data_IF_760854348855
#
_entry.id   IF_760854348855
#
_cell.length_a   1.000
_cell.length_b   1.000
_cell.length_c   1.000
_cell.angle_alpha   90.00
_cell.angle_beta   90.00
_cell.angle_gamma   90.00
#
_symmetry.space_group_name_H-M   'P 1'
#
loop_
_entity.id
_entity.type
_entity.pdbx_description
1 polymer ?
#
# COMPACT_ATOMS: atom_id res chain seq x y z
N UNK A 1 -13.22 -11.35 -4.77
CA UNK A 1 -12.73 -12.09 -3.08
C UNK A 1 -11.40 -12.88 -3.00
N UNK A 2 -10.40 -11.17 -3.01
CA UNK A 2 -9.37 -11.85 -2.77
C UNK A 2 -8.92 -11.52 -1.43
N UNK A 3 -7.94 -12.28 -0.71
CA UNK A 3 -7.57 -12.63 0.59
C UNK A 3 -6.55 -11.65 0.87
N UNK A 4 -7.17 -10.67 1.86
CA UNK A 4 -6.47 -9.73 2.33
C UNK A 4 -5.64 -10.23 3.58
N UNK A 5 -5.13 -11.40 3.67
CA UNK A 5 -5.02 -11.99 5.25
C UNK A 5 -3.31 -12.13 4.98
N UNK A 6 -2.59 -11.87 3.60
CA UNK A 6 -0.97 -12.34 3.94
C UNK A 6 -0.53 -11.38 3.39
N UNK A 7 -0.76 -9.98 3.70
CA UNK A 7 0.23 -8.98 3.50
C UNK A 7 1.06 -8.84 4.53
N UNK A 8 2.34 -8.30 4.51
CA UNK A 8 2.86 -7.89 5.98
C UNK A 8 2.50 -6.91 6.91
N UNK A 9 1.69 -6.99 7.65
CA UNK A 9 1.69 -5.71 8.56
C UNK A 9 2.66 -5.15 9.16
N UNK A 10 2.46 -3.69 9.33
CA UNK A 10 3.11 -3.22 10.22
C UNK A 10 3.52 -3.62 11.25
N UNK A 11 3.05 -4.47 11.73
CA UNK A 11 3.12 -5.61 13.26
C UNK A 11 3.62 -6.80 12.99
N UNK A 12 4.10 -6.75 11.77
CA UNK A 12 4.85 -8.10 11.47
C UNK A 12 5.86 -7.70 11.14
N UNK A 13 6.63 -6.81 10.95
CA UNK A 13 7.58 -5.54 10.63
C UNK A 13 8.62 -5.47 11.98
N UNK A 14 7.41 -4.91 13.11
CA UNK A 14 7.69 -4.61 13.79
C UNK A 14 7.70 -5.67 14.89
N UNK A 15 7.52 -6.82 14.85
CA UNK A 15 7.55 -8.13 15.20
C UNK A 15 9.11 -8.82 14.84
N UNK A 16 9.48 -8.88 13.71
CA UNK A 16 10.51 -9.22 12.61
C UNK A 16 11.91 -8.28 13.08
N UNK A 17 12.06 -6.95 13.50
CA UNK A 17 12.87 -6.29 14.30
C UNK A 17 12.98 -6.34 15.49
N UNK A 18 12.06 -6.40 16.38
CA UNK A 18 11.93 -6.98 18.10
C UNK A 18 12.91 -8.00 17.98
N UNK A 19 12.42 -9.09 16.89
CA UNK A 19 13.55 -10.42 17.04
C UNK A 19 14.68 -10.43 16.61
N UNK A 20 15.27 -9.15 15.58
CA UNK A 20 16.97 -9.14 15.25
C UNK A 20 17.55 -8.77 16.82
N UNK A 21 16.68 -7.85 17.76
CA UNK A 21 17.11 -7.53 18.80
C UNK A 21 18.16 -7.93 19.63
N UNK A 22 19.56 -8.35 19.88
CA UNK A 22 20.48 -9.07 20.51
C UNK A 22 20.10 -9.60 21.94
N UNK A 23 19.98 -10.69 22.79
CA UNK A 23 19.42 -11.12 23.89
C UNK A 23 19.89 -10.63 24.88
N UNK A 24 20.85 -10.24 24.64
CA UNK A 24 21.59 -9.22 26.27
C UNK A 24 20.85 -7.87 26.15
N UNK A 25 19.74 -7.49 24.89
CA UNK A 25 19.19 -6.16 25.34
C UNK A 25 17.75 -6.30 25.95
N UNK A 26 17.24 -7.52 25.73
CA UNK A 26 15.88 -7.69 26.17
C UNK A 26 15.50 -7.67 27.57
N UNK A 27 16.36 -7.52 28.54
CA UNK A 27 16.36 -6.87 29.76
C UNK A 27 16.08 -5.06 29.66
N UNK A 28 16.44 -4.96 29.03
CA UNK A 28 15.76 -2.92 28.52
C UNK A 28 14.60 -3.39 28.04
N UNK A 29 13.84 -4.28 27.44
CA UNK A 29 13.32 -4.37 26.55
C UNK A 29 12.06 -3.32 26.24
N UNK A 30 11.66 -3.08 27.28
CA UNK A 30 9.96 -2.47 26.94
C UNK A 30 10.44 -0.67 26.76
N UNK A 31 11.45 -0.41 27.26
CA UNK A 31 11.90 1.23 26.91
C UNK A 31 12.59 1.01 25.56
N UNK A 32 13.30 0.13 25.74
CA UNK A 32 13.62 -0.10 23.77
C UNK A 32 12.28 -0.67 22.96
N UNK A 33 11.66 -1.03 23.41
CA UNK A 33 10.31 -1.51 22.15
C UNK A 33 10.05 -0.19 21.76
N UNK A 34 9.78 0.82 23.17
CA UNK A 34 9.01 2.14 23.00
C UNK A 34 9.72 3.30 22.19
N UNK A 35 10.99 2.99 22.31
CA UNK A 35 11.96 4.22 21.58
C UNK A 35 11.98 3.13 20.04
N UNK A 36 11.98 1.94 19.60
CA UNK A 36 11.89 1.92 18.39
C UNK A 36 10.33 2.10 17.95
N UNK A 37 9.44 2.00 18.65
CA UNK A 37 8.21 2.14 17.84
C UNK A 37 8.57 3.77 17.53
N UNK A 38 8.19 4.41 18.31
CA UNK A 38 8.56 6.13 18.17
C UNK A 38 9.30 6.19 17.08
N UNK A 39 10.91 5.67 16.78
CA UNK A 39 11.94 5.72 15.74
C UNK A 39 11.04 5.26 14.64
N UNK A 40 10.84 4.17 14.62
CA UNK A 40 9.95 3.94 13.10
C UNK A 40 8.26 4.47 13.25
N UNK A 41 7.23 4.76 13.79
CA UNK A 41 6.66 5.86 13.49
C UNK A 41 7.23 6.96 13.06
N UNK A 42 8.36 7.69 13.54
CA UNK A 42 9.18 8.71 12.83
C UNK A 42 9.85 9.08 11.61
N UNK A 43 9.83 7.76 11.37
CA UNK A 43 10.58 7.28 10.03
C UNK A 43 9.48 6.98 8.98
N UNK A 44 8.50 6.59 9.23
CA UNK A 44 7.37 6.47 8.09
C UNK A 44 6.27 7.32 8.26
N UNK A 45 6.49 7.94 9.40
CA UNK A 45 5.73 9.78 8.90
C UNK A 45 6.69 10.91 8.89
N UNK A 46 8.17 10.50 8.19
CA UNK A 46 9.10 11.21 7.06
C UNK A 46 9.28 10.52 5.82
N UNK A 47 8.27 9.44 5.67
CA UNK A 47 8.32 9.26 4.19
C UNK A 47 6.80 9.60 3.70
N UNK A 48 6.42 10.24 2.40
CA UNK A 48 5.48 10.84 1.96
C UNK A 48 4.47 9.18 1.59
N UNK A 49 3.52 8.98 2.60
CA UNK A 49 3.17 8.20 2.64
C UNK A 49 1.80 8.37 2.48
N UNK A 50 0.92 7.75 1.58
CA UNK A 50 -0.17 7.48 2.20
C UNK A 50 -1.44 7.33 2.99
N UNK A 51 -2.31 6.99 3.23
CA UNK A 51 -3.09 6.72 4.19
C UNK A 51 -3.75 5.26 3.17
N UNK A 52 -4.16 4.04 3.92
CA UNK A 52 -4.20 3.22 3.04
C UNK A 52 -5.92 3.62 2.10
N UNK A 53 -6.90 4.07 3.10
CA UNK A 53 -7.93 4.78 2.15
C UNK A 53 -7.46 5.55 1.47
N UNK A 54 -7.06 6.56 1.42
CA UNK A 54 -6.23 7.32 -0.17
C UNK A 54 -5.76 6.35 -1.13
N UNK A 55 -5.04 5.44 -0.99
CA UNK A 55 -4.48 4.17 -2.06
C UNK A 55 -5.79 3.45 -2.18
N UNK A 56 -6.66 3.15 -1.47
CA UNK A 56 -7.47 1.86 -2.10
C UNK A 56 -8.57 3.27 -2.88
N UNK A 57 -8.85 4.36 -2.44
CA UNK A 57 -9.72 5.48 -3.37
C UNK A 57 -9.08 5.74 -5.10
N UNK A 58 -7.25 6.08 -4.98
CA UNK A 58 -6.99 5.81 -6.33
C UNK A 58 -7.21 4.64 -7.03
N UNK A 59 -7.08 3.51 -6.61
CA UNK A 59 -7.21 2.20 -7.15
C UNK A 59 -8.44 2.35 -7.67
N UNK A 60 -9.84 2.71 -7.07
CA UNK A 60 -10.80 2.35 -7.62
C UNK A 60 -10.91 4.05 -8.45
N UNK A 61 -10.39 5.18 -8.55
CA UNK A 61 -10.36 5.81 -9.58
C UNK A 61 -9.87 5.37 -11.23
N UNK A 62 -8.29 5.22 -10.48
CA UNK A 62 -7.93 4.03 -11.98
C UNK A 62 -8.70 3.22 -12.06
N UNK A 63 -9.51 1.90 -11.79
CA UNK A 63 -10.16 1.03 -12.00
C UNK A 63 -11.86 1.78 -13.21
N UNK A 64 -11.68 2.47 -12.66
CA UNK A 64 -12.85 3.18 -13.38
C UNK A 64 -12.64 4.27 -14.76
N UNK A 65 -11.26 4.65 -14.60
CA UNK A 65 -10.46 4.69 -15.81
C UNK A 65 -10.32 4.21 -16.88
N UNK A 66 -10.17 2.83 -16.28
CA UNK A 66 -9.62 1.94 -17.59
C UNK A 66 -10.90 1.68 -18.02
N UNK A 67 -12.47 1.37 -17.45
CA UNK A 67 -13.84 1.37 -18.07
C UNK A 67 -14.05 2.35 -19.10
N UNK A 68 -13.78 3.82 -18.71
CA UNK A 68 -13.72 4.92 -19.52
C UNK A 68 -13.07 4.53 -20.34
N UNK A 69 -11.98 4.29 -20.65
CA UNK A 69 -10.76 4.16 -21.35
C UNK A 69 -11.14 3.23 -22.86
N UNK A 70 -11.17 1.82 -22.39
CA UNK A 70 -12.07 0.51 -23.24
C UNK A 70 -13.21 1.16 -24.10
N UNK A 71 -14.35 2.03 -23.17
CA UNK A 71 -15.81 2.39 -23.66
C UNK A 71 -15.44 3.17 -24.91
N UNK A 72 -14.03 4.29 -24.41
CA UNK A 72 -13.90 5.35 -25.54
C UNK A 72 -13.12 4.57 -26.92
N UNK A 73 -11.92 3.66 -26.11
CA UNK A 73 -11.50 2.67 -27.56
C UNK A 73 -12.67 2.28 -28.95
N UNK A 74 -13.96 1.87 -27.80
CA UNK A 74 -14.70 0.73 -28.85
C UNK A 74 -15.67 2.16 -29.19
N UNK A 75 -15.33 2.53 -29.21
CA UNK A 75 -16.70 4.20 -29.99
C UNK A 75 -15.46 4.35 -30.92
N UNK A 76 -14.41 4.83 -30.59
CA UNK A 76 -13.53 4.76 -31.71
C UNK A 76 -13.45 3.99 -32.72
N UNK A 77 -12.91 2.67 -32.59
CA UNK A 77 -13.34 1.64 -33.48
C UNK A 77 -14.22 1.77 -34.40
N UNK A 78 -15.74 1.92 -33.74
CA UNK A 78 -16.56 1.79 -34.37
C UNK A 78 -16.71 3.11 -35.61
N UNK A 79 -16.29 4.40 -35.13
CA UNK A 79 -16.28 5.67 -36.11
C UNK A 79 -14.93 5.32 -37.25
N UNK A 80 -13.84 4.62 -37.01
CA UNK A 80 -12.86 4.63 -38.14
C UNK A 80 -13.49 3.13 -38.90
N UNK A 81 -14.37 2.47 -37.99
CA UNK A 81 -15.02 1.43 -39.42
C UNK A 81 -16.07 1.90 -40.15
N UNK A 82 -17.11 3.04 -39.33
CA UNK A 82 -17.78 3.76 -40.17
C UNK A 82 -17.19 5.15 -41.84
N UNK A 83 -16.19 5.37 -41.19
CA UNK A 83 -15.37 6.19 -41.99
C UNK A 83 -14.80 5.53 -43.13
N UNK A 84 -14.11 4.34 -42.98
CA UNK A 84 -13.32 3.99 -44.12
C UNK A 84 -14.30 2.67 -45.53
N UNK A 85 -15.85 2.73 -45.27
CA UNK A 85 -16.96 2.68 -45.75
C UNK A 85 -17.23 3.74 -46.41
#
# INVERSE_FOLDING_TARGET
MNDDSSRPSLDDLARELADAVPRNLKAIGEDLERNFKSLLQSGLGRMDLVTREEFDLQVAVLERTREKLDALEARLAELEDSASE
#
